data_IF_800434601073
#
_entry.id   IF_800434601073
#
_cell.length_a   1.000
_cell.length_b   1.000
_cell.length_c   1.000
_cell.angle_alpha   90.00
_cell.angle_beta   90.00
_cell.angle_gamma   90.00
#
_symmetry.space_group_name_H-M   'P 1'
#
loop_
_entity.id
_entity.type
_entity.pdbx_description
1 polymer ?
#
# COMPACT_ATOMS: atom_id res chain seq x y z
N UNK A 1 -11.99 15.02 21.02
CA UNK A 1 -12.57 15.20 21.91
C UNK A 1 -14.30 14.85 22.25
N UNK A 2 -14.92 15.31 21.25
CA UNK A 2 -16.26 15.13 21.33
C UNK A 2 -16.54 13.48 21.49
N UNK A 3 -16.22 13.10 20.03
CA UNK A 3 -16.27 11.21 19.84
C UNK A 3 -15.25 10.65 21.27
N UNK A 4 -14.47 11.01 21.47
CA UNK A 4 -13.86 10.40 22.71
C UNK A 4 -15.00 10.64 23.85
N UNK A 5 -15.45 11.84 24.15
CA UNK A 5 -16.55 11.69 25.33
C UNK A 5 -17.75 10.99 25.30
N UNK A 6 -18.62 11.05 23.61
CA UNK A 6 -19.33 10.03 23.35
C UNK A 6 -19.59 8.65 23.88
N UNK A 7 -17.97 8.05 22.75
CA UNK A 7 -17.77 6.93 23.05
C UNK A 7 -17.56 6.43 24.38
N UNK A 8 -17.05 7.12 25.08
CA UNK A 8 -16.49 6.70 26.63
C UNK A 8 -18.19 6.30 26.74
N UNK A 9 -19.17 7.34 26.94
CA UNK A 9 -20.56 7.46 27.73
C UNK A 9 -21.51 6.36 26.87
N UNK A 10 -21.17 5.83 25.69
CA UNK A 10 -21.70 4.69 25.35
C UNK A 10 -21.10 3.10 25.82
N UNK A 11 -19.76 3.45 26.11
CA UNK A 11 -18.94 1.79 26.55
C UNK A 11 -19.19 2.05 28.59
N UNK A 12 -20.07 2.77 28.69
CA UNK A 12 -20.44 2.56 30.13
C UNK A 12 -21.82 2.22 30.27
N UNK A 13 -22.34 2.31 29.13
CA UNK A 13 -23.95 1.42 28.86
C UNK A 13 -24.01 0.34 28.48
N UNK A 14 -23.21 0.49 27.28
CA UNK A 14 -23.00 -1.23 26.40
C UNK A 14 -21.69 -2.11 26.49
N UNK A 15 -22.00 -2.81 27.44
CA UNK A 15 -21.13 -3.89 28.19
C UNK A 15 -20.69 -4.55 27.11
N UNK A 16 -18.95 -4.69 26.83
CA UNK A 16 -18.30 -5.58 26.25
C UNK A 16 -18.51 -5.09 24.85
N UNK A 17 -19.13 -3.67 24.37
CA UNK A 17 -18.45 -3.34 23.02
C UNK A 17 -17.42 -2.79 22.31
N UNK A 18 -17.08 -3.30 21.61
CA UNK A 18 -15.89 -2.91 21.18
C UNK A 18 -15.66 -1.49 20.92
N UNK A 19 -14.57 -0.83 21.28
CA UNK A 19 -14.00 0.69 21.32
C UNK A 19 -14.79 1.11 19.38
N UNK A 20 -14.12 0.07 18.82
CA UNK A 20 -14.81 0.26 17.29
C UNK A 20 -16.41 0.29 17.04
N UNK A 21 -17.13 -0.29 17.65
CA UNK A 21 -18.26 -0.56 17.51
C UNK A 21 -18.89 0.86 18.35
N UNK A 22 -18.34 0.67 19.28
CA UNK A 22 -18.52 2.08 20.39
C UNK A 22 -18.66 3.46 19.20
N UNK A 23 -17.38 3.58 18.97
CA UNK A 23 -17.41 4.93 17.91
C UNK A 23 -18.47 4.81 16.93
N UNK A 24 -18.52 3.61 16.12
CA UNK A 24 -19.19 3.52 14.85
C UNK A 24 -20.94 3.78 15.32
N UNK A 25 -21.30 3.52 16.27
CA UNK A 25 -22.93 3.61 16.92
C UNK A 25 -23.01 5.24 17.45
N UNK A 26 -21.81 5.91 17.89
CA UNK A 26 -21.51 7.57 17.99
C UNK A 26 -21.40 7.81 17.01
N UNK A 27 -21.00 7.93 16.19
CA UNK A 27 -20.85 8.89 14.44
C UNK A 27 -21.77 8.67 13.89
N UNK A 28 -22.36 7.27 13.95
CA UNK A 28 -24.11 7.28 12.77
C UNK A 28 -25.50 7.29 13.66
N UNK A 29 -24.93 7.76 14.58
CA UNK A 29 -26.22 8.54 15.17
C UNK A 29 -27.10 9.32 14.54
N UNK A 30 -28.80 8.90 14.23
CA UNK A 30 -29.08 9.42 13.71
C UNK A 30 -30.56 10.37 14.46
N UNK A 31 -30.35 10.84 15.72
CA UNK A 31 -31.34 11.39 16.98
C UNK A 31 -31.02 12.69 16.80
N UNK A 32 -31.54 13.13 17.25
CA UNK A 32 -31.51 14.89 17.01
C UNK A 32 -30.24 15.14 17.55
N UNK A 33 -29.88 16.36 16.49
CA UNK A 33 -28.94 16.94 16.55
C UNK A 33 -28.55 17.75 17.81
N UNK A 34 -27.42 17.27 18.33
CA UNK A 34 -26.75 18.27 19.34
C UNK A 34 -25.31 18.98 19.03
N UNK A 35 -25.16 20.22 18.97
CA UNK A 35 -24.20 20.89 19.29
C UNK A 35 -22.97 20.78 19.96
N UNK A 36 -21.85 21.59 19.84
CA UNK A 36 -20.73 21.42 20.46
C UNK A 36 -20.45 22.64 21.59
N UNK A 37 -21.61 22.90 22.15
CA UNK A 37 -21.58 23.90 23.13
C UNK A 37 -21.44 23.28 24.61
N UNK A 38 -21.27 23.18 25.56
CA UNK A 38 -20.78 22.90 26.77
C UNK A 38 -22.59 22.16 27.37
N UNK A 39 -23.79 22.81 27.03
CA UNK A 39 -24.79 22.58 27.66
C UNK A 39 -25.38 21.35 26.56
N UNK A 40 -25.37 21.13 25.28
CA UNK A 40 -25.84 20.69 24.08
C UNK A 40 -25.07 19.11 24.27
N UNK A 41 -23.64 19.09 24.55
CA UNK A 41 -22.55 18.07 24.76
C UNK A 41 -22.84 17.39 26.18
N UNK A 42 -23.38 17.72 26.85
CA UNK A 42 -23.91 17.44 28.45
C UNK A 42 -24.78 16.81 28.31
N UNK A 43 -26.16 16.62 27.72
CA UNK A 43 -27.55 16.39 27.06
C UNK A 43 -26.79 15.15 25.98
N UNK A 44 -26.53 15.41 25.54
CA UNK A 44 -25.99 14.17 24.47
C UNK A 44 -25.45 13.54 25.42
N UNK A 45 -24.33 13.79 26.03
CA UNK A 45 -23.87 12.36 26.70
C UNK A 45 -24.66 11.42 27.69
N UNK A 46 -26.06 12.15 28.25
CA UNK A 46 -26.82 12.09 29.21
C UNK A 46 -27.70 10.87 28.33
N UNK A 47 -28.23 11.91 26.66
CA UNK A 47 -28.94 10.63 25.94
C UNK A 47 -28.21 9.29 26.06
N UNK A 48 -27.00 9.60 25.27
CA UNK A 48 -26.04 7.72 25.30
C UNK A 48 -26.23 7.14 26.05
N UNK A 49 -26.19 7.53 27.50
CA UNK A 49 -26.42 7.01 28.41
C UNK A 49 -27.27 6.32 29.04
N UNK A 50 -28.34 7.48 28.30
CA UNK A 50 -29.70 6.83 28.24
C UNK A 50 -30.48 5.68 27.32
N UNK A 51 -29.52 5.50 25.96
CA UNK A 51 -29.53 4.73 25.33
C UNK A 51 -30.03 5.08 23.67
N UNK A 52 -29.82 6.96 23.65
CA UNK A 52 -30.12 7.48 22.61
C UNK A 52 -28.87 7.42 21.67
N UNK A 53 -29.16 7.92 20.50
CA UNK A 53 -27.65 8.02 19.79
C UNK A 53 -28.17 9.41 18.97
N UNK A 54 -27.65 10.18 19.41
CA UNK A 54 -27.81 11.82 19.03
C UNK A 54 -26.92 11.82 17.75
N UNK A 55 -27.15 12.72 16.66
CA UNK A 55 -26.73 13.15 15.75
C UNK A 55 -25.17 14.19 16.19
N UNK A 56 -24.38 13.91 15.57
CA UNK A 56 -23.03 14.98 16.11
C UNK A 56 -22.77 16.19 15.33
N UNK A 57 -22.45 17.12 15.78
CA UNK A 57 -22.19 18.44 15.15
C UNK A 57 -20.70 18.79 15.69
N UNK A 58 -19.92 18.87 14.32
CA UNK A 58 -18.92 19.90 15.45
C UNK A 58 -18.48 21.12 15.56
N UNK A 59 -17.77 21.70 16.02
CA UNK A 59 -17.77 23.60 16.26
C UNK A 59 -17.54 24.09 14.59
N UNK A 60 -17.52 24.18 13.93
CA UNK A 60 -17.47 24.31 12.50
C UNK A 60 -18.70 23.79 11.38
N UNK A 61 -19.47 22.55 11.80
CA UNK A 61 -20.74 22.06 11.12
C UNK A 61 -20.90 20.67 11.24
N UNK A 62 -21.71 20.15 10.40
CA UNK A 62 -22.20 18.74 10.65
C UNK A 62 -20.84 17.84 10.61
N UNK A 63 -20.73 16.91 10.97
CA UNK A 63 -19.49 16.11 10.71
C UNK A 63 -20.10 14.94 10.02
N UNK A 64 -19.62 14.51 8.63
CA UNK A 64 -20.12 12.97 8.33
C UNK A 64 -18.52 12.26 7.95
N UNK A 65 -18.69 10.89 8.35
CA UNK A 65 -17.65 10.05 8.27
C UNK A 65 -17.48 9.14 7.29
N UNK A 66 -16.08 8.68 7.22
CA UNK A 66 -16.06 7.31 6.18
C UNK A 66 -16.68 6.06 6.37
N UNK A 67 -17.22 5.64 5.30
CA UNK A 67 -18.61 4.40 5.58
C UNK A 67 -18.57 2.95 5.94
N UNK A 68 -16.78 3.29 5.89
CA UNK A 68 -15.65 1.58 6.04
C UNK A 68 -15.19 1.59 7.50
N UNK A 69 -14.55 2.80 8.08
CA UNK A 69 -14.19 2.69 9.27
C UNK A 69 -14.49 3.39 10.35
N UNK A 70 -15.57 4.55 9.77
CA UNK A 70 -16.21 5.62 10.97
C UNK A 70 -15.55 6.41 11.45
N UNK A 71 -14.23 6.45 11.22
CA UNK A 71 -13.14 7.36 12.15
C UNK A 71 -12.55 8.87 11.47
N UNK A 72 -12.69 8.93 9.71
CA UNK A 72 -12.37 10.07 9.18
C UNK A 72 -13.70 10.80 8.79
N UNK A 73 -13.39 12.30 8.99
CA UNK A 73 -14.58 12.54 8.18
C UNK A 73 -14.14 13.14 6.76
N UNK A 74 -15.11 12.52 5.68
CA UNK A 74 -15.65 12.89 4.68
C UNK A 74 -15.36 14.09 3.96
N UNK A 75 -15.83 15.21 4.64
CA UNK A 75 -15.53 16.32 4.94
C UNK A 75 -15.09 17.46 6.13
N UNK A 76 -14.18 18.26 5.61
CA UNK A 76 -13.92 19.28 6.77
C UNK A 76 -14.44 20.71 6.41
N UNK A 77 -15.21 20.96 7.70
CA UNK A 77 -15.70 22.73 7.40
C UNK A 77 -14.58 23.47 8.25
N UNK A 78 -14.52 24.91 7.55
CA UNK A 78 -14.20 25.67 8.86
C UNK A 78 -15.11 27.15 8.29
N UNK A 79 -16.10 27.23 9.46
CA UNK A 79 -16.82 28.48 9.40
C UNK A 79 -16.08 29.91 10.07
N UNK A 80 -16.15 30.93 8.86
CA UNK A 80 -15.08 32.25 9.86
C UNK A 80 -16.52 33.11 10.58
N UNK A 81 -16.58 33.08 11.56
CA UNK A 81 -17.40 34.10 12.08
C UNK A 81 -17.48 35.12 13.00
N UNK A 82 -17.86 36.44 13.07
CA UNK A 82 -17.99 37.25 14.48
C UNK A 82 -18.66 37.35 15.10
N UNK A 83 -18.50 38.20 16.15
CA UNK A 83 -19.72 38.06 17.65
C UNK A 83 -20.52 39.91 16.88
N UNK A 84 -21.39 39.50 16.51
CA UNK A 84 -22.19 40.98 16.52
C UNK A 84 -23.15 40.87 18.00
N UNK A 85 -23.27 42.08 18.28
CA UNK A 85 -24.59 41.92 19.84
C UNK A 85 -24.30 40.65 20.55
N UNK A 86 -23.39 40.02 20.65
CA UNK A 86 -23.44 38.40 21.81
C UNK A 86 -23.46 37.58 20.76
N UNK A 87 -23.95 37.46 19.81
CA UNK A 87 -24.67 36.42 18.73
C UNK A 87 -23.93 36.66 17.62
N UNK A 88 -23.26 35.10 17.31
CA UNK A 88 -22.52 34.74 16.37
C UNK A 88 -22.74 34.66 14.88
N UNK A 89 -22.46 35.26 14.10
CA UNK A 89 -22.81 36.01 12.75
C UNK A 89 -21.92 35.19 11.58
N UNK A 90 -22.49 33.88 10.94
CA UNK A 90 -21.33 33.43 10.26
C UNK A 90 -20.95 33.92 9.00
N UNK A 91 -19.80 34.64 8.58
CA UNK A 91 -19.36 35.44 7.49
C UNK A 91 -18.83 34.73 6.17
N UNK A 92 -18.62 33.71 5.88
CA UNK A 92 -18.48 32.43 5.41
C UNK A 92 -17.90 31.02 5.71
N UNK A 93 -18.06 30.02 4.56
CA UNK A 93 -17.60 29.12 5.05
C UNK A 93 -16.79 28.18 3.94
N UNK A 94 -15.70 27.56 4.07
CA UNK A 94 -14.31 27.27 3.48
C UNK A 94 -14.56 25.74 3.83
N UNK A 95 -15.10 24.49 2.82
CA UNK A 95 -15.05 23.51 2.86
C UNK A 95 -13.94 22.33 2.03
N UNK A 96 -12.90 21.71 2.79
CA UNK A 96 -12.77 20.81 2.01
C UNK A 96 -13.15 20.19 0.92
N UNK A 97 -14.37 19.85 0.67
CA UNK A 97 -14.84 19.37 -0.22
C UNK A 97 -15.91 20.70 -1.19
N UNK A 98 -15.93 20.67 -1.92
CA UNK A 98 -16.99 21.09 -2.72
C UNK A 98 -18.26 20.00 -2.79
N UNK A 99 -19.04 20.23 -1.95
CA UNK A 99 -19.94 19.72 -1.57
C UNK A 99 -20.36 18.04 -2.64
N UNK A 100 -19.92 17.70 -3.52
CA UNK A 100 -20.40 17.38 -4.63
C UNK A 100 -19.39 15.91 -5.05
N UNK A 101 -17.97 15.64 -4.25
CA UNK A 101 -17.37 14.98 -4.29
C UNK A 101 -16.31 14.28 -3.02
N UNK A 102 -17.36 13.97 -2.19
CA UNK A 102 -17.21 12.76 -1.03
C UNK A 102 -17.29 11.22 -2.45
N UNK A 103 -16.33 10.33 -2.58
CA UNK A 103 -16.21 9.39 -3.59
C UNK A 103 -17.81 9.24 -3.83
N UNK A 104 -18.35 8.38 -4.60
CA UNK A 104 -19.54 7.82 -4.61
C UNK A 104 -20.01 6.97 -3.71
N UNK A 105 -18.94 6.53 -3.22
CA UNK A 105 -18.90 5.19 -1.83
C UNK A 105 -18.65 6.07 -0.47
N UNK A 106 -18.85 6.95 -0.04
CA UNK A 106 -18.34 7.82 1.11
C UNK A 106 -17.28 8.15 1.86
N UNK A 107 -16.58 8.41 0.90
CA UNK A 107 -14.76 8.63 1.58
C UNK A 107 -13.94 10.19 1.72
N UNK A 108 -13.65 9.78 2.10
CA UNK A 108 -12.91 11.27 3.06
C UNK A 108 -11.83 11.70 1.93
N UNK A 109 -12.48 13.41 1.53
CA UNK A 109 -12.00 14.17 0.70
C UNK A 109 -10.75 14.59 0.73
N UNK A 110 -10.14 14.58 2.19
CA UNK A 110 -8.57 14.70 2.55
C UNK A 110 -7.60 13.66 2.55
N UNK A 111 -8.33 12.14 2.55
CA UNK A 111 -7.61 11.16 1.61
C UNK A 111 -7.25 11.19 0.53
N UNK A 112 -8.54 11.44 -0.79
CA UNK A 112 -8.59 11.58 -2.40
C UNK A 112 -7.90 13.34 -2.27
N UNK A 113 -7.46 13.98 -1.80
CA UNK A 113 -6.72 15.46 -1.75
C UNK A 113 -5.03 14.68 -1.43
N UNK A 114 -4.87 13.94 -0.54
CA UNK A 114 -3.48 13.89 -0.27
C UNK A 114 -2.77 12.73 -1.04
N UNK A 115 -3.71 11.79 -1.61
CA UNK A 115 -3.47 10.89 -3.25
C UNK A 115 -2.78 11.85 -4.04
N UNK A 116 -3.46 12.68 -4.55
CA UNK A 116 -3.24 13.39 -5.63
C UNK A 116 -1.34 13.96 -5.11
N UNK A 117 -1.58 14.66 -4.37
CA UNK A 117 -0.37 15.71 -4.07
C UNK A 117 1.09 14.99 -3.68
N UNK A 118 0.96 13.00 -3.54
CA UNK A 118 1.86 12.71 -3.07
C UNK A 118 2.28 11.21 -4.26
N UNK A 119 1.46 11.41 -5.19
CA UNK A 119 1.95 11.13 -6.67
C UNK A 119 3.09 12.34 -7.06
N UNK A 120 4.05 12.18 -7.29
CA UNK A 120 4.65 13.00 -8.50
C UNK A 120 3.73 13.11 -9.71
N UNK A 121 3.26 14.72 -10.07
CA UNK A 121 3.05 14.65 -10.97
C UNK A 121 3.42 15.44 -12.00
N UNK A 122 3.03 15.11 -13.69
CA UNK A 122 4.01 16.06 -14.32
C UNK A 122 3.92 17.49 -13.97
N UNK A 123 4.64 18.16 -14.62
CA UNK A 123 4.40 19.66 -14.88
C UNK A 123 4.18 19.44 -16.24
N UNK A 124 2.97 20.39 -16.30
CA UNK A 124 2.01 20.33 -18.06
C UNK A 124 2.74 20.77 -18.95
N UNK A 125 4.57 20.99 -18.92
CA UNK A 125 5.63 21.25 -20.13
C UNK A 125 6.12 20.37 -20.37
N UNK A 126 6.44 18.80 -19.79
CA UNK A 126 7.25 17.95 -20.43
C UNK A 126 7.01 17.08 -21.56
N UNK A 127 7.84 16.67 -22.03
CA UNK A 127 7.46 15.58 -22.87
C UNK A 127 7.71 14.21 -22.21
N UNK A 128 6.00 13.44 -22.72
CA UNK A 128 6.00 12.38 -22.22
C UNK A 128 6.93 11.32 -22.52
N UNK A 129 7.27 10.50 -21.37
CA UNK A 129 8.45 9.20 -22.54
C UNK A 129 7.36 8.73 -23.33
N UNK A 130 7.69 8.23 -24.29
CA UNK A 130 7.14 7.56 -25.29
C UNK A 130 7.83 5.77 -25.87
N UNK A 131 7.42 4.59 -25.20
CA UNK A 131 8.21 3.49 -24.81
C UNK A 131 8.77 3.40 -26.21
N UNK A 132 9.83 2.63 -26.46
CA UNK A 132 10.46 3.23 -28.18
C UNK A 132 10.56 2.28 -29.33
N UNK A 133 9.33 0.76 -29.19
CA UNK A 133 8.54 -0.13 -29.40
C UNK A 133 7.53 -0.60 -29.12
N UNK A 134 7.03 -1.24 -29.67
CA UNK A 134 5.66 -1.93 -29.02
C UNK A 134 6.44 -3.40 -28.56
N UNK A 135 5.11 -3.53 -27.05
CA UNK A 135 5.68 -4.80 -26.52
C UNK A 135 5.59 -5.96 -27.04
N UNK A 136 6.93 -6.87 -26.80
CA UNK A 136 7.07 -8.06 -27.60
C UNK A 136 7.33 -9.34 -26.17
N UNK A 137 7.45 -8.82 -25.27
CA UNK A 137 7.67 -9.88 -24.00
C UNK A 137 7.33 -9.07 -22.35
N UNK A 138 7.34 -10.12 -21.79
CA UNK A 138 7.12 -10.11 -20.42
C UNK A 138 8.38 -10.88 -19.62
N UNK A 139 8.49 -10.05 -18.40
CA UNK A 139 9.40 -10.95 -17.49
C UNK A 139 9.36 -10.58 -16.01
N UNK A 140 9.50 -11.30 -15.14
CA UNK A 140 9.15 -10.77 -13.68
C UNK A 140 10.13 -11.50 -12.80
N UNK A 141 10.48 -10.66 -11.93
CA UNK A 141 11.62 -10.99 -10.65
C UNK A 141 10.72 -10.06 -9.68
N UNK A 142 10.56 -11.44 -8.04
CA UNK A 142 10.23 -11.64 -6.68
C UNK A 142 10.90 -12.13 -6.26
N UNK A 143 11.35 -10.70 -5.27
CA UNK A 143 12.21 -11.34 -3.65
C UNK A 143 11.39 -10.62 -2.74
N UNK A 144 11.83 -12.09 -1.52
CA UNK A 144 11.42 -12.10 -0.61
C UNK A 144 12.45 -12.33 0.36
N UNK A 145 13.50 -11.16 0.71
CA UNK A 145 14.74 -11.91 0.90
C UNK A 145 15.23 -11.83 2.77
N UNK A 146 14.12 -11.46 3.32
CA UNK A 146 13.63 -11.61 4.79
C UNK A 146 13.64 -13.51 5.34
N UNK A 147 14.57 -13.76 6.46
CA UNK A 147 14.90 -14.91 7.06
C UNK A 147 14.27 -15.03 8.00
N UNK A 148 13.56 -16.55 8.49
CA UNK A 148 13.20 -16.44 9.82
C UNK A 148 11.67 -16.80 9.93
N UNK A 149 11.74 -17.40 10.86
CA UNK A 149 9.81 -17.42 11.04
C UNK A 149 8.99 -15.86 11.26
N UNK A 150 9.83 -14.93 12.39
CA UNK A 150 9.09 -13.37 12.39
C UNK A 150 8.70 -12.75 11.37
N UNK A 151 9.09 -13.49 10.47
CA UNK A 151 9.36 -12.38 8.83
C UNK A 151 8.63 -13.38 7.72
N UNK A 152 7.24 -14.74 8.19
CA UNK A 152 6.78 -15.64 7.33
C UNK A 152 6.49 -14.01 6.36
N UNK A 153 5.65 -13.08 6.93
CA UNK A 153 4.92 -12.33 5.85
C UNK A 153 5.65 -12.18 4.57
N UNK A 154 7.34 -11.83 4.60
CA UNK A 154 7.95 -11.42 3.49
C UNK A 154 8.12 -12.25 2.31
N UNK A 155 8.15 -13.93 3.13
CA UNK A 155 8.13 -14.46 1.51
C UNK A 155 6.58 -15.57 1.39
N UNK A 156 5.32 -15.15 1.98
CA UNK A 156 3.97 -15.29 1.53
C UNK A 156 3.48 -14.23 0.87
N UNK A 157 3.99 -13.23 1.11
CA UNK A 157 3.75 -12.00 0.20
C UNK A 157 4.48 -12.05 -1.23
N UNK A 158 5.89 -12.42 -1.56
CA UNK A 158 6.37 -12.77 -2.57
C UNK A 158 5.44 -13.57 -3.43
N UNK A 159 5.57 -14.86 -2.21
CA UNK A 159 5.00 -16.12 -3.00
C UNK A 159 3.65 -15.32 -3.64
N UNK A 160 2.67 -15.03 -2.83
CA UNK A 160 0.99 -14.78 -3.06
C UNK A 160 1.10 -13.82 -4.54
N UNK A 161 2.35 -13.16 -4.84
CA UNK A 161 2.56 -12.31 -6.40
C UNK A 161 2.91 -13.27 -7.30
N UNK A 162 4.06 -14.04 -7.21
CA UNK A 162 4.15 -15.11 -7.87
C UNK A 162 2.88 -15.86 -8.19
N UNK A 163 2.00 -16.48 -7.19
CA UNK A 163 0.77 -17.23 -7.71
C UNK A 163 -0.11 -16.51 -8.30
N UNK A 164 -0.17 -14.87 -8.22
CA UNK A 164 -0.94 -14.04 -9.10
C UNK A 164 -0.55 -14.19 -10.36
N UNK A 165 0.83 -13.80 -10.51
CA UNK A 165 1.54 -13.59 -12.04
C UNK A 165 1.05 -15.33 -12.88
N UNK A 166 1.20 -16.45 -12.26
CA UNK A 166 1.08 -17.70 -12.45
C UNK A 166 -0.90 -17.16 -13.13
N UNK A 167 -1.55 -17.02 -12.22
CA UNK A 167 -2.93 -16.93 -12.63
C UNK A 167 -3.54 -16.20 -13.63
N UNK A 168 -2.31 -15.18 -13.89
CA UNK A 168 -2.83 -14.61 -14.97
C UNK A 168 -1.83 -14.91 -16.25
N UNK A 169 -1.44 -16.19 -16.25
CA UNK A 169 -0.95 -16.75 -17.21
C UNK A 169 0.77 -16.89 -17.70
N UNK A 170 1.30 -16.19 -17.18
CA UNK A 170 2.75 -16.03 -16.93
C UNK A 170 3.25 -17.35 -16.71
N UNK A 171 4.74 -18.00 -17.36
CA UNK A 171 5.31 -19.27 -17.25
C UNK A 171 6.05 -18.86 -16.52
N UNK A 172 6.69 -20.13 -16.13
CA UNK A 172 7.55 -19.96 -14.44
C UNK A 172 9.15 -19.68 -14.64
N UNK A 173 9.37 -19.81 -16.24
CA UNK A 173 10.94 -19.56 -17.28
C UNK A 173 10.67 -17.63 -17.63
N UNK A 174 9.44 -17.04 -16.90
CA UNK A 174 9.49 -16.24 -17.27
C UNK A 174 9.15 -15.21 -15.81
N UNK A 175 9.42 -15.57 -14.98
CA UNK A 175 9.70 -15.51 -13.05
C UNK A 175 10.58 -15.75 -12.54
N UNK A 176 11.22 -14.81 -12.30
CA UNK A 176 12.70 -14.73 -11.25
C UNK A 176 11.72 -14.61 -10.23
N UNK A 177 11.88 -16.39 -9.61
CA UNK A 177 11.48 -15.87 -7.76
C UNK A 177 12.90 -16.09 -6.97
N UNK A 178 13.19 -15.09 -5.69
CA UNK A 178 14.20 -15.39 -4.98
C UNK A 178 13.79 -15.27 -3.64
N UNK A 179 13.41 -16.30 -2.64
CA UNK A 179 12.99 -16.20 -1.58
C UNK A 179 14.01 -17.37 -0.34
N UNK A 180 14.44 -16.88 0.64
CA UNK A 180 14.82 -18.04 1.61
C UNK A 180 14.47 -19.12 1.84
N UNK A 181 13.11 -19.50 2.05
CA UNK A 181 12.89 -20.69 1.60
C UNK A 181 12.75 -21.90 2.97
N UNK A 182 12.69 -20.69 4.44
CA UNK A 182 13.01 -21.13 5.63
C UNK A 182 11.86 -21.43 6.39
N UNK A 183 11.26 -20.79 5.72
CA UNK A 183 9.78 -20.73 6.70
C UNK A 183 8.75 -22.08 6.55
N UNK A 184 8.59 -23.13 5.68
CA UNK A 184 7.75 -23.88 5.66
C UNK A 184 8.41 -25.34 6.12
N UNK A 185 9.50 -24.64 6.57
CA UNK A 185 10.62 -25.99 7.04
C UNK A 185 10.94 -25.08 8.28
N UNK A 186 10.52 -24.31 9.02
CA UNK A 186 10.36 -23.34 10.86
C UNK A 186 9.94 -24.57 11.39
N UNK A 187 10.58 -24.23 12.83
CA UNK A 187 10.18 -25.80 13.74
C UNK A 187 8.58 -24.82 14.28
N UNK A 188 8.65 -23.59 13.97
CA UNK A 188 7.32 -22.78 15.09
C UNK A 188 6.42 -23.37 14.07
N UNK A 189 6.52 -23.47 12.33
CA UNK A 189 5.26 -23.75 11.39
C UNK A 189 4.48 -24.72 12.11
N UNK A 190 3.25 -24.83 12.63
CA UNK A 190 2.28 -25.60 12.73
C UNK A 190 1.98 -26.66 11.76
N UNK A 191 1.69 -25.93 10.43
CA UNK A 191 2.02 -26.61 8.91
C UNK A 191 2.77 -26.75 8.19
N UNK A 192 3.88 -27.67 8.43
CA UNK A 192 5.05 -27.97 7.97
C UNK A 192 4.78 -28.40 6.50
N UNK A 193 5.36 -27.53 6.46
CA UNK A 193 5.47 -27.52 4.53
C UNK A 193 4.77 -26.65 3.64
N UNK A 194 3.98 -25.97 4.49
CA UNK A 194 2.73 -25.05 4.42
C UNK A 194 3.27 -23.69 4.42
N UNK A 195 3.17 -23.15 3.34
CA UNK A 195 2.66 -21.60 4.01
C UNK A 195 2.14 -20.21 2.79
N UNK A 196 1.24 -19.59 3.53
CA UNK A 196 -0.28 -19.15 3.30
C UNK A 196 0.09 -17.21 3.11
N UNK A 197 -0.78 -16.76 2.29
CA UNK A 197 -0.27 -15.44 2.41
C UNK A 197 -1.91 -14.67 3.24
N UNK A 198 -2.69 -15.66 3.35
CA UNK A 198 -4.34 -15.56 4.07
C UNK A 198 -4.90 -16.77 4.73
N UNK A 199 -5.45 -16.27 6.02
CA UNK A 199 -6.21 -16.98 7.02
C UNK A 199 -6.97 -19.02 6.13
N UNK A 200 -6.23 -20.30 6.51
CA UNK A 200 -6.62 -21.17 5.86
C UNK A 200 -6.78 -20.87 3.77
N UNK A 201 -5.21 -19.68 4.10
CA UNK A 201 -5.46 -19.91 2.42
C UNK A 201 -4.89 -21.29 1.95
N UNK A 202 -4.77 -21.05 0.58
CA UNK A 202 -3.91 -22.32 -0.41
C UNK A 202 -2.39 -22.38 0.05
N UNK A 203 -2.06 -23.45 -0.01
CA UNK A 203 -0.78 -23.54 0.31
C UNK A 203 0.52 -22.83 -1.14
N UNK A 204 0.60 -21.84 -0.61
CA UNK A 204 1.55 -20.96 -2.34
C UNK A 204 2.88 -21.33 -2.30
N UNK A 205 3.66 -22.70 -1.48
CA UNK A 205 4.87 -22.86 -1.67
C UNK A 205 4.99 -24.11 -2.58
N UNK A 206 3.76 -24.89 -2.74
CA UNK A 206 3.66 -26.08 -3.28
C UNK A 206 3.85 -25.73 -4.55
N UNK A 207 2.93 -24.66 -5.52
CA UNK A 207 2.76 -24.54 -7.01
C UNK A 207 4.37 -23.52 -7.00
N UNK A 208 5.51 -23.20 -6.74
CA UNK A 208 5.80 -22.40 -7.08
C UNK A 208 7.34 -22.76 -6.94
N UNK A 209 8.29 -22.69 -8.09
CA UNK A 209 9.71 -22.65 -8.95
C UNK A 209 10.69 -21.30 -8.15
N UNK A 210 11.17 -22.14 -7.39
CA UNK A 210 12.50 -20.93 -6.73
C UNK A 210 14.01 -20.88 -7.19
N UNK A 211 14.08 -20.02 -7.91
CA UNK A 211 15.61 -20.10 -8.47
C UNK A 211 16.70 -19.67 -7.73
N UNK A 212 16.40 -19.08 -6.58
CA UNK A 212 17.39 -18.55 -5.52
C UNK A 212 16.85 -18.78 -4.04
N UNK A 213 17.16 -19.55 -3.11
CA UNK A 213 17.38 -20.13 -1.66
C UNK A 213 17.97 -19.57 -0.72
N UNK A 214 17.99 -19.48 0.05
CA UNK A 214 18.96 -19.74 1.54
C UNK A 214 20.17 -18.27 1.05
N UNK A 215 21.10 -18.06 1.56
CA UNK A 215 22.51 -18.10 1.18
C UNK A 215 22.48 -17.47 -0.16
N UNK A 216 22.23 -17.66 -1.38
CA UNK A 216 21.94 -16.99 -2.60
C UNK A 216 21.33 -15.55 -2.43
N UNK A 217 20.33 -15.26 -1.37
CA UNK A 217 19.33 -14.60 -2.09
C UNK A 217 20.10 -13.42 -1.06
N UNK A 218 20.82 -12.52 -1.84
CA UNK A 218 21.57 -11.63 -1.90
C UNK A 218 21.29 -10.27 -2.34
N UNK A 219 22.31 -9.46 -1.97
CA UNK A 219 21.61 -7.45 -2.31
C UNK A 219 22.34 -8.13 -4.06
N UNK A 220 23.43 -8.55 -4.03
CA UNK A 220 25.03 -9.08 -4.95
C UNK A 220 24.17 -9.85 -6.24
N UNK A 221 23.19 -11.02 -5.49
CA UNK A 221 22.81 -11.74 -6.50
C UNK A 221 21.51 -10.89 -7.23
N UNK A 222 20.57 -10.09 -6.57
CA UNK A 222 19.57 -9.53 -7.15
C UNK A 222 19.89 -8.06 -8.23
N UNK A 223 20.84 -7.57 -7.68
CA UNK A 223 21.61 -6.49 -8.86
C UNK A 223 22.17 -7.48 -10.15
N UNK A 224 22.88 -8.94 -9.71
CA UNK A 224 23.25 -9.74 -11.40
C UNK A 224 22.16 -9.80 -11.94
N UNK A 225 20.93 -10.49 -11.43
CA UNK A 225 19.41 -11.21 -11.72
C UNK A 225 18.69 -9.81 -12.68
N UNK A 226 18.83 -8.78 -12.02
CA UNK A 226 18.11 -7.69 -13.28
C UNK A 226 19.29 -6.92 -14.40
N UNK A 227 20.60 -7.21 -14.11
CA UNK A 227 21.02 -6.56 -15.02
C UNK A 227 21.59 -7.55 -16.06
N UNK A 228 20.94 -8.69 -16.01
CA UNK A 228 21.21 -9.96 -17.22
C UNK A 228 22.41 -10.41 -17.44
N UNK A 229 23.24 -10.61 -16.13
CA UNK A 229 24.60 -10.93 -15.99
C UNK A 229 25.29 -12.31 -15.37
N UNK A 230 24.75 -13.24 -16.26
CA UNK A 230 25.09 -14.96 -15.50
C UNK A 230 26.23 -14.91 -14.99
N UNK A 231 26.11 -15.88 -14.52
CA UNK A 231 27.89 -16.84 -14.22
C UNK A 231 26.99 -18.13 -13.44
N UNK A 232 28.49 -18.65 -13.35
CA UNK A 232 28.08 -20.48 -13.13
C UNK A 232 27.35 -20.88 -11.90
N UNK A 233 28.18 -19.99 -10.82
CA UNK A 233 26.69 -19.30 -9.35
C UNK A 233 25.18 -18.59 -9.87
N UNK A 234 25.15 -17.90 -10.82
CA UNK A 234 24.10 -17.33 -11.01
C UNK A 234 23.58 -17.25 -12.33
N UNK A 235 23.23 -18.46 -12.56
CA UNK A 235 22.55 -18.94 -14.17
C UNK A 235 21.68 -18.48 -14.69
N UNK A 236 20.34 -18.22 -13.42
CA UNK A 236 19.43 -17.30 -14.15
C UNK A 236 18.88 -16.36 -13.31
N UNK A 237 18.74 -15.14 -14.95
CA UNK A 237 19.02 -13.83 -15.33
C UNK A 237 17.86 -12.94 -16.01
N UNK A 238 17.52 -11.75 -15.66
CA UNK A 238 16.92 -11.20 -16.47
C UNK A 238 17.06 -11.44 -17.94
N UNK A 239 16.35 -11.80 -18.69
CA UNK A 239 16.68 -11.90 -20.50
C UNK A 239 16.09 -10.51 -20.99
N UNK A 240 16.37 -9.23 -20.62
CA UNK A 240 15.41 -7.94 -20.87
C UNK A 240 16.14 -7.65 -22.08
N UNK A 241 14.98 -7.63 -23.34
CA UNK A 241 15.33 -6.40 -24.17
C UNK A 241 14.57 -5.22 -24.36
N UNK A 242 14.37 -4.08 -25.37
CA UNK A 242 14.14 -2.97 -25.47
C UNK A 242 12.49 -3.36 -25.92
N UNK A 243 11.65 -4.09 -25.88
CA UNK A 243 10.43 -4.63 -26.22
C UNK A 243 9.78 -5.54 -24.92
N UNK A 244 10.87 -5.82 -23.85
CA UNK A 244 10.19 -6.63 -22.65
C UNK A 244 10.13 -5.78 -21.71
N UNK A 245 8.18 -5.81 -21.29
CA UNK A 245 8.00 -4.70 -20.34
C UNK A 245 8.19 -6.05 -19.15
N UNK A 246 8.92 -4.93 -17.92
CA UNK A 246 9.62 -6.54 -16.71
C UNK A 246 8.67 -5.29 -15.35
N UNK A 247 8.41 -6.87 -14.58
CA UNK A 247 7.47 -6.33 -13.13
C UNK A 247 8.66 -6.72 -12.22
N UNK A 248 8.86 -6.02 -10.97
CA UNK A 248 9.63 -6.34 -9.65
C UNK A 248 8.79 -5.96 -8.89
N UNK A 249 8.96 -7.06 -7.93
CA UNK A 249 8.44 -7.17 -6.44
C UNK A 249 9.15 -7.50 -5.32
N UNK A 250 9.11 -6.85 -4.39
CA UNK A 250 10.35 -6.71 -3.18
C UNK A 250 9.30 -6.37 -1.65
N UNK A 251 9.84 -7.28 -1.33
CA UNK A 251 8.85 -7.78 -0.07
C UNK A 251 10.44 -7.55 1.20
N UNK A 252 10.47 -6.65 2.13
CA UNK A 252 11.16 -6.99 2.78
C UNK A 252 11.23 -5.57 4.52
N UNK A 253 12.60 -6.30 5.63
CA UNK A 253 12.47 -4.71 6.01
C UNK A 253 13.24 -3.88 5.20
N UNK A 254 13.14 -2.26 5.69
CA UNK A 254 13.54 -1.27 4.74
C UNK A 254 14.39 -0.47 6.54
N UNK A 255 15.67 0.01 5.92
CA UNK A 255 16.36 1.17 6.58
C UNK A 255 16.70 2.21 6.00
N UNK A 256 16.35 3.62 6.28
CA UNK A 256 16.54 4.80 5.33
C UNK A 256 17.66 5.10 4.45
N UNK A 257 17.27 4.61 3.19
CA UNK A 257 18.32 4.68 2.46
C UNK A 257 18.70 3.30 1.42
N UNK A 258 17.89 2.25 1.97
CA UNK A 258 18.50 0.68 1.76
C UNK A 258 17.17 -0.08 2.09
N UNK A 259 17.28 -1.11 1.26
CA UNK A 259 16.21 -2.53 1.73
C UNK A 259 17.25 -3.98 1.95
N UNK A 260 16.46 -4.29 3.20
CA UNK A 260 17.59 -5.46 3.96
C UNK A 260 17.29 -6.59 3.44
N UNK A 261 18.60 -7.26 2.82
CA UNK A 261 18.47 -8.83 2.94
C UNK A 261 19.01 -9.40 4.16
N UNK A 262 18.68 -10.82 4.03
CA UNK A 262 18.95 -11.83 5.24
C UNK A 262 20.69 -12.29 4.98
N UNK A 263 20.94 -12.89 5.93
CA UNK A 263 22.27 -13.68 5.59
C UNK A 263 23.52 -13.01 6.00
N UNK A 264 23.23 -11.72 6.51
CA UNK A 264 24.37 -11.01 6.67
C UNK A 264 25.07 -10.00 5.51
N UNK A 265 24.40 -10.27 4.15
CA UNK A 265 24.16 -9.54 2.90
C UNK A 265 23.81 -8.17 3.40
N UNK A 266 24.95 -7.11 2.47
CA UNK A 266 24.62 -5.67 2.60
C UNK A 266 23.56 -5.17 1.97
N UNK A 267 22.67 -4.43 2.65
CA UNK A 267 21.62 -3.77 1.96
C UNK A 267 21.55 -3.16 0.54
N UNK A 268 20.66 -3.25 -0.28
CA UNK A 268 20.81 -2.85 -1.73
C UNK A 268 20.03 -1.01 -1.19
N UNK A 269 20.92 -0.68 -1.51
CA UNK A 269 20.88 1.15 -0.99
C UNK A 269 20.20 1.63 -2.19
N UNK A 270 19.79 3.03 -1.91
CA UNK A 270 19.39 4.26 -3.44
C UNK A 270 20.52 4.29 -3.96
N UNK A 271 21.61 4.41 -3.92
CA UNK A 271 22.78 4.23 -4.69
C UNK A 271 22.69 2.86 -6.06
N UNK A 272 22.65 1.86 -5.30
CA UNK A 272 22.46 0.31 -5.77
C UNK A 272 21.40 0.45 -6.80
N UNK A 273 20.42 1.11 -6.32
CA UNK A 273 19.07 0.79 -6.99
C UNK A 273 18.78 1.77 -8.20
N UNK A 274 19.17 3.08 -8.13
CA UNK A 274 19.51 4.08 -9.11
C UNK A 274 21.02 3.39 -10.40
N UNK A 275 21.84 3.01 -9.48
CA UNK A 275 22.92 2.61 -10.42
C UNK A 275 22.52 0.90 -11.12
N UNK A 276 21.50 0.45 -10.52
CA UNK A 276 20.86 -0.68 -11.40
C UNK A 276 19.89 -0.60 -13.11
N UNK A 277 19.00 0.46 -12.36
CA UNK A 277 17.81 1.07 -13.19
C UNK A 277 18.63 1.55 -14.41
N UNK A 278 19.43 2.53 -14.15
CA UNK A 278 20.60 3.80 -15.17
C UNK A 278 20.88 2.68 -15.79
N UNK A 279 21.56 2.09 -15.63
CA UNK A 279 22.41 0.37 -16.42
C UNK A 279 21.35 -0.39 -16.87
N UNK A 280 20.49 -0.62 -16.74
CA UNK A 280 19.72 -1.57 -16.91
C UNK A 280 18.59 -0.57 -18.32
N UNK A 281 18.33 0.33 -17.95
CA UNK A 281 17.89 1.50 -19.15
C UNK A 281 18.61 2.17 -20.55
N UNK A 282 20.00 2.23 -19.90
CA UNK A 282 21.19 2.35 -20.83
C UNK A 282 21.42 1.14 -21.98
N UNK A 283 21.60 0.16 -21.17
CA UNK A 283 21.76 -1.20 -22.02
C UNK A 283 20.98 -1.99 -22.61
N UNK A 284 19.29 -0.86 -22.40
CA UNK A 284 17.92 -1.37 -23.47
C UNK A 284 17.28 -2.93 -22.94
N UNK A 285 17.56 -3.16 -21.56
CA UNK A 285 17.35 -3.97 -20.59
C UNK A 285 15.75 -4.17 -20.50
N UNK A 286 15.23 -3.47 -20.76
CA UNK A 286 13.80 -3.27 -20.91
C UNK A 286 12.98 -2.24 -21.76
N UNK A 287 11.50 -2.60 -21.66
CA UNK A 287 10.61 -1.00 -22.70
C UNK A 287 10.26 -0.41 -21.91
N UNK A 288 9.81 -1.19 -20.70
CA UNK A 288 8.87 -0.43 -19.35
C UNK A 288 9.18 -1.17 -18.18
N UNK A 289 9.59 -0.36 -17.23
CA UNK A 289 9.83 -1.19 -15.91
C UNK A 289 9.26 -0.92 -14.50
N UNK A 290 7.90 -1.71 -13.92
CA UNK A 290 7.22 -1.05 -12.72
C UNK A 290 7.99 -1.95 -11.34
N UNK A 291 8.25 -1.18 -10.49
CA UNK A 291 8.79 -1.76 -8.66
C UNK A 291 7.75 -1.58 -8.06
N UNK A 292 7.09 -2.58 -7.65
CA UNK A 292 6.20 -2.97 -6.31
C UNK A 292 7.22 -3.28 -5.05
N UNK A 293 6.80 -2.52 -4.49
CA UNK A 293 8.11 -2.30 -2.56
C UNK A 293 7.32 -2.39 -1.41
N UNK A 294 6.96 -3.28 -0.89
CA UNK A 294 6.95 -3.37 0.56
C UNK A 294 7.65 -3.52 1.20
N UNK A 295 8.40 -2.69 1.94
CA UNK A 295 9.32 -2.06 2.78
C UNK A 295 9.30 -0.83 3.46
N UNK A 296 10.17 -0.88 5.03
CA UNK A 296 9.95 0.63 5.89
C UNK A 296 11.01 1.57 5.12
N UNK A 297 10.39 2.89 5.30
CA UNK A 297 11.07 3.48 4.71
C UNK A 297 11.45 3.26 2.91
N UNK A 298 10.55 2.90 2.09
CA UNK A 298 10.75 2.42 0.61
C UNK A 298 10.43 3.90 -0.34
N UNK A 299 9.93 4.77 -0.01
CA UNK A 299 9.96 5.83 -0.99
C UNK A 299 11.65 6.46 -0.53
N UNK A 300 12.33 6.04 -0.16
CA UNK A 300 14.00 6.97 0.24
C UNK A 300 14.65 6.19 -0.57
N UNK A 301 14.50 4.71 -0.75
CA UNK A 301 15.19 3.85 -1.87
C UNK A 301 15.23 4.44 -3.57
N UNK A 302 14.12 5.16 -4.05
CA UNK A 302 14.06 5.28 -5.51
C UNK A 302 14.00 7.01 -5.30
N UNK A 303 14.27 7.89 -4.06
CA UNK A 303 14.41 9.70 -3.92
C UNK A 303 15.64 10.10 -5.50
N UNK A 304 16.33 8.87 -6.40
CA UNK A 304 17.25 9.40 -7.24
C UNK A 304 17.30 8.68 -8.45
N UNK A 305 15.53 8.23 -8.53
CA UNK A 305 15.09 7.10 -9.71
C UNK A 305 14.96 8.11 -10.68
N UNK A 306 15.97 7.86 -11.89
CA UNK A 306 15.81 8.91 -13.07
C UNK A 306 15.39 7.84 -14.59
N UNK A 307 15.67 6.74 -14.11
CA UNK A 307 16.02 5.63 -15.37
C UNK A 307 14.30 6.36 -16.12
N UNK A 308 13.86 6.42 -17.49
CA UNK A 308 13.12 6.46 -18.48
C UNK A 308 12.39 5.30 -18.92
N UNK A 309 10.96 5.01 -18.68
CA UNK A 309 10.05 3.92 -18.55
C UNK A 309 9.82 3.08 -17.38
N UNK A 310 10.47 3.77 -15.93
CA UNK A 310 10.36 2.95 -14.97
C UNK A 310 9.09 3.73 -13.81
N UNK A 311 8.33 3.16 -13.48
CA UNK A 311 7.65 3.29 -12.71
C UNK A 311 8.20 2.95 -10.89
N UNK A 312 8.05 3.17 -9.92
CA UNK A 312 7.91 2.86 -8.66
C UNK A 312 6.88 3.08 -7.59
N UNK A 313 6.37 2.21 -6.92
CA UNK A 313 5.21 1.84 -6.20
C UNK A 313 5.61 1.63 -4.88
N UNK A 314 5.76 2.13 -3.75
CA UNK A 314 5.94 1.72 -2.53
C UNK A 314 4.61 1.89 -1.47
N UNK A 315 4.99 1.16 -0.64
CA UNK A 315 3.68 1.02 0.68
C UNK A 315 4.10 2.05 1.86
N UNK A 316 5.37 2.77 2.17
CA UNK A 316 5.42 4.05 3.08
C UNK A 316 6.68 4.94 2.01
N UNK A 317 6.56 5.89 3.05
CA UNK A 317 7.66 7.16 2.74
C UNK A 317 8.47 7.12 3.49
N UNK A 318 9.42 8.46 2.94
CA UNK A 318 11.08 8.60 3.40
C UNK A 318 11.42 8.17 5.07
N UNK A 319 10.34 8.65 5.60
CA UNK A 319 10.47 8.94 7.06
C UNK A 319 9.36 8.02 7.73
N UNK A 320 9.00 7.14 7.35
CA UNK A 320 7.99 5.97 8.27
C UNK A 320 8.45 4.22 7.95
N UNK A 321 7.91 3.72 8.88
CA UNK A 321 7.71 2.11 8.18
C UNK A 321 6.76 1.74 7.75
N UNK A 322 6.47 0.00 7.32
CA UNK A 322 5.59 0.10 6.62
C UNK A 322 4.99 -1.11 7.85
N UNK A 323 3.73 -1.89 7.88
CA UNK A 323 3.15 -2.51 8.55
C UNK A 323 2.50 -3.92 8.20
N UNK A 324 2.75 -4.85 8.80
CA UNK A 324 1.77 -5.85 8.69
C UNK A 324 0.56 -5.88 8.73
N UNK A 325 -0.65 -6.80 7.70
CA UNK A 325 -1.82 -6.78 7.91
C UNK A 325 -2.72 -7.93 8.07
N UNK A 326 -2.47 -8.97 7.55
CA UNK A 326 -3.46 -9.84 8.01
C UNK A 326 -2.41 -11.22 9.10
N UNK A 327 -3.02 -10.95 10.64
CA UNK A 327 -2.33 -11.78 11.46
C UNK A 327 -3.29 -13.33 12.03
N UNK A 328 -2.81 -14.39 11.77
CA UNK A 328 -3.31 -15.78 11.90
C UNK A 328 -3.06 -16.52 13.19
N UNK A 329 -4.24 -16.81 14.17
CA UNK A 329 -3.86 -16.95 15.08
C UNK A 329 -3.51 -18.53 15.34
N UNK A 330 -3.88 -19.15 14.70
CA UNK A 330 -3.29 -20.97 14.69
C UNK A 330 -2.41 -20.85 13.93
N UNK A 331 -1.07 -20.11 12.96
CA UNK A 331 -0.09 -19.86 12.63
C UNK A 331 0.56 -18.69 13.21
N UNK A 332 0.08 -17.90 14.29
CA UNK A 332 0.59 -17.51 14.89
C UNK A 332 1.64 -16.01 14.70
N UNK A 333 1.63 -15.67 13.88
CA UNK A 333 2.12 -14.85 13.04
C UNK A 333 1.53 -13.92 11.78
N UNK A 334 2.04 -12.61 11.53
CA UNK A 334 1.77 -12.16 10.25
C UNK A 334 1.93 -12.52 8.87
N UNK A 335 0.42 -12.81 8.30
CA UNK A 335 0.54 -13.97 7.21
C UNK A 335 1.06 -12.57 6.28
N UNK A 336 0.95 -11.65 5.69
CA UNK A 336 1.00 -10.31 5.04
C UNK A 336 1.28 -9.09 5.54
N UNK A 337 2.13 -8.35 4.04
CA UNK A 337 2.18 -6.66 4.70
C UNK A 337 0.81 -6.45 4.05
N UNK A 338 0.67 -4.74 5.00
CA UNK A 338 -0.47 -4.12 4.55
C UNK A 338 -0.32 -3.38 3.41
N UNK A 339 0.62 -2.88 2.53
CA UNK A 339 0.45 -2.18 0.99
C UNK A 339 0.52 -3.67 0.11
N UNK A 340 1.14 -4.56 0.39
CA UNK A 340 0.81 -5.84 -0.41
C UNK A 340 -0.77 -6.64 -0.25
N UNK A 341 -1.22 -6.83 0.53
CA UNK A 341 -2.17 -6.80 1.02
C UNK A 341 -3.59 -5.94 -0.09
N UNK A 342 -3.18 -4.45 0.51
CA UNK A 342 -4.08 -3.68 -0.10
C UNK A 342 -4.29 -3.73 -1.61
N UNK A 343 -2.97 -3.63 -2.27
CA UNK A 343 -2.06 -3.81 -3.71
C UNK A 343 -3.33 -5.07 -4.19
N UNK A 344 -2.91 -6.02 -4.04
CA UNK A 344 -3.33 -7.29 -4.70
C UNK A 344 -4.67 -7.09 -4.38
N UNK A 345 -5.28 -7.26 -3.58
CA UNK A 345 -7.02 -7.16 -3.38
C UNK A 345 -7.31 -6.39 -4.06
N UNK A 346 -6.70 -4.85 -4.43
CA UNK A 346 -7.62 -3.75 -5.40
C UNK A 346 -7.16 -4.40 -6.94
N UNK A 347 -5.89 -5.02 -7.31
CA UNK A 347 -5.89 -5.58 -8.64
C UNK A 347 -6.98 -6.68 -8.86
N UNK A 348 -7.31 -7.57 -8.11
CA UNK A 348 -7.81 -8.94 -8.24
C UNK A 348 -9.51 -8.30 -7.93
N UNK A 349 -9.58 -7.03 -7.36
CA UNK A 349 -11.24 -6.52 -7.65
C UNK A 349 -11.51 -5.97 -8.67
N UNK A 350 -10.73 -5.45 -9.67
CA UNK A 350 -10.67 -4.64 -10.69
C UNK A 350 -9.18 -5.36 -11.71
N UNK A 351 -9.17 -6.33 -12.72
CA UNK A 351 -8.02 -6.57 -13.34
C UNK A 351 -8.03 -5.57 -14.33
N UNK A 352 -8.45 -4.23 -14.52
CA UNK A 352 -8.04 -3.50 -15.57
C UNK A 352 -7.86 -1.92 -14.77
N UNK A 353 -7.96 -1.77 -13.83
CA UNK A 353 -7.27 -1.04 -12.70
C UNK A 353 -6.23 0.09 -13.09
N UNK A 354 -5.74 0.78 -13.55
CA UNK A 354 -5.04 1.88 -13.68
C UNK A 354 -3.83 2.11 -12.85
N UNK A 355 -2.73 2.16 -13.24
CA UNK A 355 -1.64 2.80 -11.74
C UNK A 355 -2.02 3.70 -10.84
N UNK A 356 -2.96 5.17 -11.77
CA UNK A 356 -3.50 6.25 -11.36
C UNK A 356 -4.41 5.60 -9.79
N UNK A 357 -5.62 4.90 -10.25
CA UNK A 357 -6.29 4.12 -9.52
C UNK A 357 -6.14 3.09 -8.57
N UNK A 358 -5.07 2.72 -9.23
CA UNK A 358 -4.10 1.62 -8.08
C UNK A 358 -3.61 2.17 -6.66
N UNK A 359 -3.01 3.54 -7.06
CA UNK A 359 -2.21 3.95 -6.23
C UNK A 359 -3.55 5.22 -4.88
N UNK A 360 -4.28 5.42 -5.92
CA UNK A 360 -5.82 5.81 -5.34
C UNK A 360 -6.24 4.98 -4.01
N UNK A 361 -6.81 4.10 -4.75
CA UNK A 361 -7.57 2.93 -3.78
C UNK A 361 -6.30 2.39 -3.03
N UNK A 362 -4.97 2.03 -2.94
CA UNK A 362 -3.98 1.45 -2.20
C UNK A 362 -3.59 2.40 -1.38
N UNK A 363 -3.53 3.97 -1.46
CA UNK A 363 -3.19 5.20 -0.65
C UNK A 363 -4.49 4.96 0.28
N UNK A 364 -5.93 4.78 -0.18
CA UNK A 364 -7.17 4.91 0.61
C UNK A 364 -6.88 3.29 1.86
N UNK A 365 -6.35 2.78 1.59
CA UNK A 365 -6.68 1.07 2.20
C UNK A 365 -5.45 1.26 3.03
N UNK A 366 -4.12 1.31 3.04
CA UNK A 366 -2.71 1.29 3.65
C UNK A 366 -2.91 2.15 5.21
N UNK A 367 -3.74 1.85 5.95
CA UNK A 367 -3.97 3.02 7.14
C UNK A 367 -2.13 3.34 7.87
N UNK A 368 -1.38 2.16 7.83
CA UNK A 368 -0.23 2.17 8.82
C UNK A 368 0.67 3.25 8.23
N UNK A 369 0.50 3.69 7.32
CA UNK A 369 2.02 4.48 6.17
C UNK A 369 1.30 5.46 5.09
N UNK A 370 2.55 5.85 4.26
CA UNK A 370 1.47 6.45 3.28
C UNK A 370 2.36 6.07 1.89
N UNK A 371 1.29 5.39 1.15
CA UNK A 371 1.91 4.88 -0.28
C UNK A 371 2.65 6.04 -0.82
N UNK A 372 3.69 6.04 -1.98
CA UNK A 372 3.99 6.31 -2.93
C UNK A 372 4.42 6.02 -4.13
N UNK A 373 4.12 6.41 -5.12
CA UNK A 373 4.36 6.54 -6.29
C UNK A 373 5.37 8.01 -7.25
N UNK A 374 6.48 7.11 -7.92
CA UNK A 374 7.45 7.89 -7.94
C UNK A 374 7.75 7.73 -9.30
N UNK A 375 8.90 9.05 -10.26
CA UNK A 375 9.29 8.95 -11.47
C UNK A 375 8.03 8.86 -12.47
N UNK A 376 6.54 9.30 -12.06
CA UNK A 376 5.51 8.87 -12.99
C UNK A 376 5.80 9.79 -14.45
N UNK A 377 6.57 11.27 -14.54
CA UNK A 377 6.57 11.86 -15.63
C UNK A 377 7.83 11.33 -16.22
N UNK A 378 8.43 9.54 -15.77
CA UNK A 378 9.60 9.31 -17.12
C UNK A 378 8.81 7.79 -17.37
N UNK A 379 8.04 7.41 -16.82
CA UNK A 379 6.94 6.31 -16.87
C UNK A 379 6.69 5.99 -18.05
N UNK A 380 5.39 6.92 -18.45
CA UNK A 380 4.64 7.64 -20.16
C UNK A 380 3.24 7.80 -19.57
N UNK A 381 2.79 6.76 -19.51
CA UNK A 381 1.14 6.96 -18.54
C UNK A 381 0.86 6.25 -18.01
N UNK A 382 0.02 6.53 -16.55
CA UNK A 382 -0.36 6.04 -15.60
C UNK A 382 -1.48 5.58 -15.33
N UNK A 383 -2.34 5.82 -16.69
CA UNK A 383 -3.85 5.71 -16.80
C UNK A 383 -3.52 4.33 -17.85
N UNK A 384 -2.28 3.70 -17.50
CA UNK A 384 -2.71 2.49 -18.32
C UNK A 384 -2.90 1.61 -17.19
N UNK A 385 -4.02 0.32 -17.71
CA UNK A 385 -4.34 -0.82 -16.94
C UNK A 385 -3.16 -1.47 -16.28
N UNK A 386 -2.71 -1.42 -15.13
CA UNK A 386 -1.87 -2.16 -14.27
C UNK A 386 -1.32 -3.88 -14.92
N UNK A 387 -2.92 -4.45 -15.01
CA UNK A 387 -2.64 -6.00 -15.64
C UNK A 387 -1.52 -6.16 -16.80
N UNK A 388 -1.26 -5.20 -18.02
CA UNK A 388 -0.41 -4.78 -18.68
C UNK A 388 1.01 -5.30 -18.28
N UNK A 389 0.97 -5.23 -16.99
CA UNK A 389 2.99 -5.39 -16.32
C UNK A 389 2.64 -6.59 -15.60
N UNK A 390 1.05 -7.71 -15.41
CA UNK A 390 0.92 -8.45 -15.08
C UNK A 390 0.54 -10.16 -15.17
N UNK A 391 0.87 -9.90 -16.63
CA UNK A 391 0.62 -11.04 -17.52
C UNK A 391 1.61 -10.83 -19.04
N UNK A 392 1.70 -12.05 -20.00
CA UNK A 392 2.52 -11.62 -21.08
C UNK A 392 1.99 -11.13 -22.24
#
# INVERSE_FOLDING_TARGET
>A
LLLAAYTTARQDTVLFESPADSIRAVVYGSGTQKGWDAQEVHEAILGIRAGTTPSISGASGPLDFDLEYGVDPLATYYSHWVIEDSTFRTLGVLGSAKSATAGASGESVSRTRASGTLMTLPKSSQVHFEPPQDRTDFRAVIVGPSQGWRNYRHQSDALAVYSMLRENGVADDHIILMIYDDVPHAKENPLRGDIHNIPKGENLRARAEVDYTGDQVTSATFRQVLLGEPTDEIPVVLDGTPGTDVFVYIASHGIPGGIVFSGGSPPLTTGDFTGITDTMYKDGKYRQIVFFVDTCFGESIATNATAKGLLYFTGAAAGEPSLGAVYDLDIRQWLSDEFTSSTLSAIRADPDITFRELYVTTYERVTGSHVRMLNTENFGSIDLPVRRFLQP
#
